data_IF_153807585829
#
_entry.id   IF_153807585829
#
_cell.length_a   1.000
_cell.length_b   1.000
_cell.length_c   1.000
_cell.angle_alpha   90.00
_cell.angle_beta   90.00
_cell.angle_gamma   90.00
#
_symmetry.space_group_name_H-M   'P 1'
#
loop_
_entity.id
_entity.type
_entity.pdbx_description
1 polymer ?
#
# COMPACT_ATOMS: atom_id res chain seq x y z
N UNK A 1 -15.96 4.82 3.49
CA UNK A 1 -15.71 6.31 2.90
C UNK A 1 -14.58 6.53 3.98
N UNK A 2 -14.34 6.58 5.27
CA UNK A 2 -12.85 6.33 5.72
C UNK A 2 -11.32 5.94 5.71
N UNK A 3 -11.72 4.50 4.42
CA UNK A 3 -10.06 4.20 4.16
C UNK A 3 -9.90 4.90 2.70
N UNK A 4 -10.90 5.54 1.98
CA UNK A 4 -10.59 6.66 0.61
C UNK A 4 -9.84 7.93 1.57
N UNK A 5 -10.45 8.22 3.11
CA UNK A 5 -9.58 9.64 3.42
C UNK A 5 -8.34 9.39 3.99
N UNK A 6 -7.97 8.36 4.38
CA UNK A 6 -6.68 7.65 5.13
C UNK A 6 -5.93 7.47 3.84
N UNK A 7 -6.23 6.92 2.41
CA UNK A 7 -5.49 7.10 1.24
C UNK A 7 -5.26 8.64 1.07
N UNK A 8 -6.09 9.31 0.93
CA UNK A 8 -5.81 10.70 0.10
C UNK A 8 -4.80 11.26 1.39
N UNK A 9 -5.14 11.28 2.65
CA UNK A 9 -4.44 11.94 3.71
C UNK A 9 -2.77 11.20 3.43
N UNK A 10 -2.54 10.21 3.61
CA UNK A 10 -1.51 9.27 3.34
C UNK A 10 -0.51 9.58 2.46
N UNK A 11 -1.09 9.96 1.20
CA UNK A 11 -0.46 9.74 -0.28
C UNK A 11 0.88 10.25 -0.29
N UNK A 12 1.40 10.98 0.79
CA UNK A 12 3.04 11.83 0.65
C UNK A 12 3.85 11.08 1.59
N UNK A 13 3.30 10.30 2.32
CA UNK A 13 4.07 9.75 3.88
C UNK A 13 3.76 8.09 3.80
N UNK A 14 2.86 7.61 3.01
CA UNK A 14 2.39 6.34 3.57
C UNK A 14 3.63 5.44 3.09
N UNK A 15 3.93 5.73 2.13
CA UNK A 15 5.63 5.30 1.86
C UNK A 15 6.40 4.66 2.59
N UNK A 16 6.84 5.89 2.95
CA UNK A 16 7.86 6.13 4.18
C UNK A 16 7.73 4.98 5.60
N UNK A 17 6.01 5.19 6.38
CA UNK A 17 5.99 4.83 7.16
C UNK A 17 5.81 3.81 7.08
N UNK A 18 5.34 2.94 5.70
CA UNK A 18 5.05 1.54 5.73
C UNK A 18 6.36 0.28 5.61
N UNK A 19 7.17 1.74 4.71
CA UNK A 19 8.87 0.85 5.24
C UNK A 19 9.00 0.64 6.38
N UNK A 20 9.26 2.03 7.39
CA UNK A 20 9.69 2.38 8.56
C UNK A 20 8.84 0.46 9.35
N UNK A 21 7.14 0.64 9.49
CA UNK A 21 6.88 -0.71 10.12
C UNK A 21 6.91 -1.86 9.43
N UNK A 22 7.27 -2.19 7.94
CA UNK A 22 7.28 -3.50 7.49
C UNK A 22 9.05 -3.82 7.84
N UNK A 23 9.84 -2.99 8.14
CA UNK A 23 11.06 -3.16 8.86
C UNK A 23 11.57 -3.64 10.04
N UNK A 24 10.63 -3.07 10.83
CA UNK A 24 10.30 -3.27 12.33
C UNK A 24 9.37 -4.83 12.15
N UNK A 25 8.75 -5.11 11.55
CA UNK A 25 8.48 -6.67 11.47
C UNK A 25 9.48 -7.11 10.64
N UNK A 26 9.99 -7.52 9.60
CA UNK A 26 10.67 -8.24 8.67
C UNK A 26 12.53 -8.82 9.56
N UNK A 27 13.08 -7.69 10.40
CA UNK A 27 14.26 -7.60 11.30
C UNK A 27 14.88 -9.13 11.25
N UNK A 28 15.90 -9.70 11.73
CA UNK A 28 16.66 -10.83 12.74
C UNK A 28 15.55 -10.44 13.70
N UNK A 29 14.98 -11.43 14.69
CA UNK A 29 14.77 -11.73 15.82
C UNK A 29 15.97 -10.76 17.19
N UNK A 30 16.87 -11.05 16.71
CA UNK A 30 18.13 -10.49 17.77
C UNK A 30 18.00 -8.97 16.91
N UNK A 31 17.96 -8.10 16.57
CA UNK A 31 17.78 -6.79 15.41
C UNK A 31 16.22 -6.40 16.34
N UNK A 32 15.54 -7.08 16.91
CA UNK A 32 14.11 -6.37 17.53
C UNK A 32 13.13 -6.71 16.27
N UNK A 33 12.99 -7.47 15.46
CA UNK A 33 12.01 -7.68 14.68
C UNK A 33 11.09 -8.88 15.22
N UNK A 34 9.87 -8.49 14.78
CA UNK A 34 8.92 -9.19 15.89
C UNK A 34 7.88 -10.05 14.91
N UNK A 35 8.09 -9.89 13.56
CA UNK A 35 7.15 -11.38 12.61
C UNK A 35 6.04 -11.57 13.15
N UNK A 36 5.43 -10.43 13.30
CA UNK A 36 3.92 -10.21 13.95
C UNK A 36 3.14 -9.51 13.41
N UNK A 37 2.07 -9.79 12.67
CA UNK A 37 1.36 -9.04 11.77
C UNK A 37 0.16 -7.97 12.68
N UNK A 38 0.32 -8.16 14.00
CA UNK A 38 -0.76 -7.26 14.88
C UNK A 38 0.19 -6.46 15.30
N UNK A 39 1.69 -6.48 15.27
CA UNK A 39 2.44 -5.29 15.79
C UNK A 39 2.71 -4.50 14.25
N UNK A 40 2.96 -4.81 13.78
CA UNK A 40 2.82 -4.33 12.03
C UNK A 40 1.39 -3.68 11.89
N UNK A 41 0.04 -4.36 12.58
CA UNK A 41 -0.97 -3.52 11.97
C UNK A 41 -0.88 -2.10 12.68
N UNK A 42 -0.82 -2.68 14.05
CA UNK A 42 -0.65 -1.02 15.56
C UNK A 42 0.46 -0.11 14.66
N UNK A 43 1.78 -0.50 14.45
CA UNK A 43 2.34 0.57 13.79
C UNK A 43 1.72 1.22 12.71
N UNK A 44 1.68 0.83 11.89
CA UNK A 44 0.37 1.59 10.85
C UNK A 44 -0.48 2.59 11.08
N UNK A 45 -1.54 2.13 11.85
CA UNK A 45 -2.28 2.63 12.81
C UNK A 45 -1.82 3.78 13.12
N UNK A 46 -1.27 3.84 14.47
CA UNK A 46 -0.36 4.74 14.87
C UNK A 46 0.14 5.71 14.13
N UNK A 47 0.61 5.49 12.96
CA UNK A 47 1.51 6.13 12.15
C UNK A 47 0.58 6.98 10.76
N UNK A 48 -0.75 6.79 11.00
CA UNK A 48 -1.55 7.78 10.55
C UNK A 48 -2.23 6.40 8.90
N UNK A 49 -1.87 5.58 8.83
CA UNK A 49 -2.12 4.80 8.20
C UNK A 49 -3.43 3.70 8.38
N UNK A 50 -4.21 3.89 9.10
CA UNK A 50 -5.10 2.94 9.71
C UNK A 50 -6.53 2.82 8.90
N UNK A 51 -6.49 1.79 7.92
CA UNK A 51 -7.67 1.80 7.56
C UNK A 51 -8.56 0.55 8.19
N UNK A 52 -9.96 0.50 7.67
CA UNK A 52 -11.06 0.09 8.30
C UNK A 52 -10.53 -1.54 8.63
N UNK A 53 -10.93 -1.94 9.65
CA UNK A 53 -10.72 -3.27 10.33
C UNK A 53 -12.10 -4.01 10.12
N UNK A 54 -12.89 -3.40 9.42
CA UNK A 54 -14.56 -3.87 9.09
C UNK A 54 -14.49 -4.34 8.43
N UNK A 55 -14.94 -5.76 7.71
CA UNK A 55 -14.85 -5.93 5.98
C UNK A 55 -16.08 -6.03 5.54
N UNK A 56 -17.34 -5.30 6.27
CA UNK A 56 -18.16 -4.62 5.45
C UNK A 56 -17.85 -3.58 5.22
N UNK A 57 -17.60 -2.83 5.74
CA UNK A 57 -16.35 -1.36 5.06
C UNK A 57 -15.89 -1.82 3.59
N UNK A 58 -15.39 -3.08 3.17
CA UNK A 58 -14.91 -3.17 2.14
C UNK A 58 -15.84 -4.10 1.14
N UNK A 59 -16.54 -4.94 1.67
CA UNK A 59 -17.48 -5.86 0.46
C UNK A 59 -18.83 -5.71 0.83
N UNK A 60 -19.55 -6.02 -0.59
CA UNK A 60 -21.10 -6.11 -0.66
C UNK A 60 -21.53 -7.39 0.07
N UNK A 61 -20.27 -8.42 0.13
CA UNK A 61 -20.83 -9.86 0.84
C UNK A 61 -19.52 -9.94 1.82
N UNK A 62 -19.65 -9.41 3.18
CA UNK A 62 -18.21 -9.55 3.83
C UNK A 62 -17.91 -10.85 4.46
N UNK A 63 -18.77 -12.01 4.89
CA UNK A 63 -18.84 -13.12 5.13
C UNK A 63 -17.61 -14.16 4.85
N UNK A 64 -16.30 -14.03 5.49
CA UNK A 64 -15.14 -14.50 5.38
C UNK A 64 -14.18 -13.94 4.55
N UNK A 65 -14.73 -12.45 4.66
CA UNK A 65 -13.43 -11.75 3.84
C UNK A 65 -12.81 -11.32 4.78
N UNK A 66 -11.43 -10.65 4.35
CA UNK A 66 -10.59 -9.29 5.25
C UNK A 66 -11.19 -8.21 4.86
N UNK A 67 -10.80 -7.60 6.32
CA UNK A 67 -11.08 -6.07 5.66
C UNK A 67 -9.67 -5.53 5.07
N UNK A 68 -10.21 -4.14 5.18
CA UNK A 68 -9.21 -3.13 4.10
C UNK A 68 -8.06 -3.17 4.89
N UNK A 69 -7.60 -3.26 6.27
CA UNK A 69 -6.69 -3.19 6.96
C UNK A 69 -5.34 -4.86 6.86
N UNK A 70 -6.61 -5.63 7.03
CA UNK A 70 -5.86 -7.28 6.81
C UNK A 70 -5.14 -7.11 5.49
N UNK A 71 -6.02 -6.74 4.11
CA UNK A 71 -5.38 -6.92 3.03
C UNK A 71 -3.78 -5.79 3.14
N UNK A 72 -3.76 -4.68 3.30
CA UNK A 72 -2.57 -3.59 3.47
C UNK A 72 -1.65 -4.28 4.28
N UNK A 73 -1.91 -5.07 5.54
CA UNK A 73 -1.05 -5.52 6.45
C UNK A 73 -0.32 -6.71 5.99
N UNK A 74 -1.33 -7.59 5.06
CA UNK A 74 -0.73 -9.05 4.45
C UNK A 74 0.18 -8.68 3.17
N UNK A 75 -0.07 -7.85 2.16
CA UNK A 75 0.79 -7.27 1.40
C UNK A 75 1.77 -6.35 1.79
N UNK A 76 2.46 -6.27 3.66
CA UNK A 76 3.03 -5.46 3.75
C UNK A 76 4.32 -6.42 4.50
N UNK A 77 3.12 -7.65 5.12
CA UNK A 77 4.23 -8.84 5.41
C UNK A 77 4.83 -9.47 4.27
N UNK A 78 4.18 -9.88 3.72
CA UNK A 78 4.43 -10.86 2.24
C UNK A 78 5.69 -9.67 1.59
N UNK A 79 5.22 -8.40 1.34
CA UNK A 79 6.83 -7.34 1.14
C UNK A 79 7.84 -7.96 1.73
N UNK A 80 7.69 -7.65 2.94
CA UNK A 80 9.02 -8.04 3.67
C UNK A 80 9.31 -9.60 4.31
N UNK A 81 9.08 -10.44 3.48
CA UNK A 81 9.30 -11.56 3.61
C UNK A 81 9.87 -12.06 2.42
N UNK A 82 8.81 -11.74 1.06
CA UNK A 82 9.13 -12.43 -0.16
C UNK A 82 10.42 -11.66 -1.08
N UNK A 83 10.55 -10.14 -1.10
CA UNK A 83 11.08 -9.65 -1.40
C UNK A 83 12.00 -9.17 -0.62
N UNK A 84 12.90 -9.08 0.36
CA UNK A 84 13.64 -9.06 1.56
C UNK A 84 15.25 -9.26 0.83
N UNK A 85 15.10 -10.61 0.21
CA UNK A 85 16.36 -11.02 -0.50
C UNK A 85 16.53 -10.03 -1.71
N UNK A 86 15.67 -9.27 -2.49
CA UNK A 86 15.95 -8.69 -3.73
C UNK A 86 16.72 -7.06 -2.99
N UNK A 87 18.15 -6.78 -3.50
CA UNK A 87 18.90 -6.03 -3.00
C UNK A 87 18.44 -4.53 -3.45
N UNK A 88 17.68 -4.42 -4.24
CA UNK A 88 16.89 -3.18 -4.61
C UNK A 88 15.69 -2.51 -3.15
N UNK A 89 15.04 -4.09 -2.88
CA UNK A 89 14.05 -3.56 -1.95
C UNK A 89 15.19 -3.80 -0.43
N UNK A 90 15.91 -4.17 -0.48
CA UNK A 90 16.86 -4.20 0.93
C UNK A 90 17.71 -2.72 1.49
N UNK A 91 18.08 -2.43 -0.12
CA UNK A 91 18.42 -1.04 0.05
C UNK A 91 17.56 0.34 0.49
N UNK A 92 16.09 0.01 0.28
CA UNK A 92 15.24 0.83 1.07
C UNK A 92 15.18 0.87 2.98
N UNK A 93 15.81 -0.03 3.24
CA UNK A 93 15.75 -0.73 4.80
C UNK A 93 17.03 0.44 5.64
N UNK A 94 17.98 0.61 4.51
CA UNK A 94 19.12 1.11 4.89
C UNK A 94 18.85 2.66 3.72
N UNK A 95 18.50 3.32 3.19
CA UNK A 95 18.62 4.50 2.27
C UNK A 95 17.15 4.96 2.18
N UNK A 96 16.10 5.18 2.74
CA UNK A 96 15.09 5.25 2.37
C UNK A 96 14.89 6.74 1.33
N UNK A 97 16.06 7.61 1.10
CA UNK A 97 15.81 8.59 -0.05
C UNK A 97 17.11 8.31 -0.84
N UNK A 98 16.41 7.85 -2.01
CA UNK A 98 17.13 7.20 -3.38
C UNK A 98 17.31 6.53 -4.10
N UNK A 99 16.08 5.53 -4.15
CA UNK A 99 17.27 4.30 -5.44
C UNK A 99 16.20 4.48 -6.19
N UNK A 100 16.32 3.79 -7.64
CA UNK A 100 15.68 3.43 -8.51
C UNK A 100 14.98 1.93 -8.14
N UNK A 101 13.75 1.93 -8.56
CA UNK A 101 12.78 1.32 -7.99
C UNK A 101 12.22 0.26 -8.37
N UNK A 102 12.58 0.20 -9.92
CA UNK A 102 12.12 -1.00 -10.42
C UNK A 102 12.10 -2.43 -9.54
N UNK A 103 13.27 -3.00 -9.59
CA UNK A 103 13.14 -4.43 -9.31
C UNK A 103 12.14 -4.42 -7.57
N UNK A 104 12.17 -4.02 -6.82
CA UNK A 104 11.72 -3.89 -5.38
C UNK A 104 10.15 -3.83 -6.14
N UNK A 105 9.37 -2.83 -6.13
CA UNK A 105 8.25 -2.96 -6.83
C UNK A 105 7.69 -3.90 -7.91
N UNK A 106 8.44 -4.18 -8.87
CA UNK A 106 8.43 -5.58 -9.66
C UNK A 106 8.46 -7.07 -8.90
N UNK A 107 8.84 -7.08 -7.57
CA UNK A 107 8.80 -8.03 -6.66
C UNK A 107 7.75 -7.93 -5.98
N UNK A 108 7.16 -6.55 -5.72
CA UNK A 108 5.42 -6.32 -5.15
C UNK A 108 4.92 -7.41 -5.88
N UNK A 109 4.63 -6.57 -7.15
CA UNK A 109 3.99 -6.61 -7.95
C UNK A 109 3.55 -8.42 -8.38
N UNK A 110 4.63 -8.67 -8.28
CA UNK A 110 4.98 -10.03 -9.24
C UNK A 110 4.30 -11.33 -7.34
N UNK A 111 4.59 -10.79 -6.34
CA UNK A 111 4.26 -11.76 -5.66
C UNK A 111 3.44 -11.30 -4.72
N UNK A 112 3.28 -10.28 -4.66
CA UNK A 112 2.11 -9.78 -3.52
C UNK A 112 1.28 -8.94 -3.99
N UNK A 113 1.44 -8.43 -4.81
CA UNK A 113 0.09 -6.83 -5.28
C UNK A 113 -0.97 -7.59 -6.01
N UNK A 114 -0.66 -9.28 -6.55
CA UNK A 114 -2.14 -9.54 -6.89
C UNK A 114 -3.04 -10.13 -5.85
N UNK A 115 -2.95 -10.59 -4.89
CA UNK A 115 -3.67 -10.66 -4.06
C UNK A 115 -4.32 -9.30 -3.20
N UNK A 116 -3.27 -8.85 -3.20
CA UNK A 116 -3.53 -6.94 -2.30
C UNK A 116 -4.48 -6.42 -3.46
N UNK A 117 -4.72 -6.81 -4.51
CA UNK A 117 -5.39 -5.80 -5.69
C UNK A 117 -7.01 -6.47 -5.85
N UNK A 118 -6.94 -7.76 -5.33
CA UNK A 118 -8.11 -8.45 -5.22
C UNK A 118 -8.27 -8.28 -4.10
N UNK A 119 -7.45 -7.79 -2.72
CA UNK A 119 -8.47 -7.46 -1.72
C UNK A 119 -8.91 -6.27 -1.34
N UNK A 120 -7.90 -5.48 -1.74
CA UNK A 120 -8.30 -4.17 -1.37
C UNK A 120 -8.80 -3.55 -2.23
N UNK A 121 -9.00 -4.19 -4.02
CA UNK A 121 -9.75 -3.64 -4.79
C UNK A 121 -8.74 -2.53 -5.48
N UNK A 122 -7.43 -2.12 -5.39
CA UNK A 122 -6.58 -0.74 -5.60
C UNK A 122 -5.16 -1.12 -5.15
N UNK A 123 -3.46 -1.10 -5.71
CA UNK A 123 -2.86 -1.02 -5.47
C UNK A 123 -2.67 0.39 -4.92
N UNK A 124 -1.14 0.62 -4.16
CA UNK A 124 -0.78 1.68 -3.64
C UNK A 124 -0.74 3.01 -4.23
N UNK A 125 -0.39 2.76 -6.01
CA UNK A 125 -0.13 3.77 -7.28
C UNK A 125 -1.55 4.04 -8.02
N UNK A 126 -2.45 3.26 -7.93
CA UNK A 126 -3.70 3.19 -8.20
C UNK A 126 -4.40 4.08 -7.39
N UNK A 127 -4.39 3.99 -6.10
CA UNK A 127 -4.75 4.83 -5.00
C UNK A 127 -4.00 6.19 -5.01
N UNK A 128 -2.69 6.87 -5.84
CA UNK A 128 -2.40 7.80 -6.12
C UNK A 128 -1.53 8.10 -4.79
N UNK A 129 -1.04 7.68 -4.06
CA UNK A 129 0.51 7.13 -3.35
C UNK A 129 1.46 7.83 -3.79
N UNK A 130 2.36 8.75 -3.83
CA UNK A 130 3.17 9.05 -4.39
C UNK A 130 4.53 8.21 -3.99
N UNK A 131 5.33 7.75 -5.05
CA UNK A 131 6.46 6.84 -5.47
C UNK A 131 7.17 7.16 -6.33
N UNK A 132 8.63 6.61 -5.91
CA UNK A 132 9.63 7.61 -6.59
C UNK A 132 10.09 6.76 -8.26
N UNK A 133 9.32 5.40 -8.43
CA UNK A 133 9.15 5.45 -9.97
C UNK A 133 8.28 6.16 -10.41
N UNK A 134 8.44 6.81 -11.51
CA UNK A 134 7.83 7.78 -12.59
C UNK A 134 7.21 6.62 -13.48
N UNK A 135 5.92 6.25 -13.85
CA UNK A 135 4.89 5.78 -14.77
C UNK A 135 4.33 6.67 -15.47
N UNK A 136 3.95 6.32 -16.68
CA UNK A 136 3.41 6.72 -17.92
C UNK A 136 1.70 7.58 -16.97
N UNK A 137 1.85 8.57 -17.39
CA UNK A 137 0.45 9.32 -16.35
C UNK A 137 -0.70 8.71 -16.61
N UNK A 138 -0.83 8.14 -17.52
CA UNK A 138 -1.75 7.32 -18.36
C UNK A 138 -2.07 5.90 -17.25
N UNK A 139 -1.22 5.76 -16.52
CA UNK A 139 -0.97 4.44 -15.49
C UNK A 139 -0.82 4.68 -13.84
N UNK A 140 -1.33 6.35 -14.01
CA UNK A 140 -1.40 6.20 -12.89
C UNK A 140 -2.81 6.75 -12.88
N UNK A 141 -3.76 6.08 -12.04
CA UNK A 141 -4.89 6.89 -11.66
C UNK A 141 -4.82 8.15 -11.38
N UNK A 142 -5.96 9.15 -12.75
CA UNK A 142 -5.63 10.49 -12.23
C UNK A 142 -7.12 10.26 -11.32
N UNK A 143 -7.95 9.81 -11.17
CA UNK A 143 -9.12 9.49 -10.22
C UNK A 143 -8.46 7.39 -9.94
N UNK A 144 -8.46 7.94 -8.71
CA UNK A 144 -8.39 5.92 -8.04
C UNK A 144 -9.63 5.37 -8.61
N UNK A 145 -9.45 4.02 -8.09
CA UNK A 145 -10.19 3.06 -8.82
C UNK A 145 -11.84 3.08 -7.75
N UNK A 146 -11.90 4.41 -7.15
CA UNK A 146 -13.01 4.72 -6.22
C UNK A 146 -13.26 6.20 -6.28
N UNK A 147 -12.56 7.01 -6.58
CA UNK A 147 -12.86 8.79 -6.78
C UNK A 147 -14.03 9.18 -7.71
N UNK A 148 -15.17 9.19 -7.37
CA UNK A 148 -15.92 9.87 -7.81
C UNK A 148 -15.97 10.01 -9.57
N UNK A 149 -15.97 9.78 -10.69
CA UNK A 149 -15.60 10.33 -11.85
C UNK A 149 -15.86 12.25 -11.95
N UNK A 150 -14.90 12.68 -12.65
CA UNK A 150 -14.94 14.10 -12.81
C UNK A 150 -16.03 14.06 -13.12
N UNK A 151 -16.73 15.37 -12.82
CA UNK A 151 -18.58 15.91 -13.88
C UNK A 151 -17.59 15.87 -15.08
N UNK A 152 -19.08 15.56 -16.24
CA UNK A 152 -18.72 15.74 -17.41
C UNK A 152 -18.42 17.05 -18.10
N UNK A 153 -17.21 17.45 -18.73
CA UNK A 153 -17.01 18.57 -19.23
C UNK A 153 -17.97 19.32 -19.94
N UNK A 154 -18.04 20.80 -19.48
CA UNK A 154 -19.56 21.44 -20.16
C UNK A 154 -19.57 21.10 -21.58
N UNK A 155 -20.90 21.28 -22.43
CA UNK A 155 -21.36 21.13 -24.01
C UNK A 155 -20.48 22.29 -24.51
N UNK A 156 -19.98 21.94 -25.46
CA UNK A 156 -18.87 23.16 -26.56
C UNK A 156 -20.14 23.61 -26.78
N UNK A 157 -19.91 24.79 -26.49
CA UNK A 157 -20.87 25.66 -27.34
C UNK A 157 -20.60 26.42 -28.67
N UNK A 158 -21.28 25.80 -29.72
CA UNK A 158 -21.10 25.80 -31.25
C UNK A 158 -21.37 27.19 -30.95
#
# INVERSE_FOLDING_TARGET
MQDLLVLNSTREFATLVVTRCATAYAKPKWAGGHRNVEQLRKCMREAGVGFSEEPAAAWAKPANKPSCMDCWTDNVACDAVACVSNFDCIRRFFYPAGTSFSGCIKCDEVNCGADFIRCAGANRRSSGVSSDIARPSQQVCPVGYWSVPPPPPPPLRE
#
